data_IF_502920433637
#
_entry.id   IF_502920433637
#
_cell.length_a   1.000
_cell.length_b   1.000
_cell.length_c   1.000
_cell.angle_alpha   90.00
_cell.angle_beta   90.00
_cell.angle_gamma   90.00
#
_symmetry.space_group_name_H-M   'P 1'
#
loop_
_entity.id
_entity.type
_entity.pdbx_description
1 polymer ?
#
# COMPACT_ATOMS: atom_id res chain seq x y z
N UNK A 1 -3.61 1.80 41.64
CA UNK A 1 -2.27 1.10 41.76
C UNK A 1 -2.09 -0.33 41.34
N UNK A 2 -3.02 -0.49 39.94
CA UNK A 2 -3.48 -1.86 39.31
C UNK A 2 -2.97 -1.51 37.80
N UNK A 3 -1.62 -1.39 37.09
CA UNK A 3 -1.76 -1.37 35.75
C UNK A 3 -0.17 -1.15 35.14
N UNK A 4 0.84 -1.69 36.16
CA UNK A 4 2.30 -2.14 35.89
C UNK A 4 2.46 -3.51 35.11
N UNK A 5 1.17 -4.60 35.52
CA UNK A 5 1.30 -5.81 35.16
C UNK A 5 0.89 -5.55 33.69
N UNK A 6 0.12 -5.26 33.39
CA UNK A 6 -0.77 -4.97 32.23
C UNK A 6 0.21 -4.33 31.08
N UNK A 7 0.60 -2.98 31.25
CA UNK A 7 1.49 -2.90 30.69
C UNK A 7 2.86 -2.89 30.16
N UNK A 8 3.48 -3.93 30.97
CA UNK A 8 4.38 -5.33 30.71
C UNK A 8 4.23 -6.32 29.38
N UNK A 9 3.12 -6.76 29.78
CA UNK A 9 2.23 -7.68 28.76
C UNK A 9 2.06 -7.09 27.54
N UNK A 10 1.88 -6.00 27.56
CA UNK A 10 1.66 -5.61 26.41
C UNK A 10 3.23 -4.99 25.29
N UNK A 11 4.01 -4.77 26.32
CA UNK A 11 4.87 -4.17 25.90
C UNK A 11 5.62 -5.96 25.25
N UNK A 12 5.41 -6.95 25.96
CA UNK A 12 6.18 -7.96 25.24
C UNK A 12 5.40 -8.51 24.07
N UNK A 13 3.98 -8.54 24.35
CA UNK A 13 3.04 -8.60 22.93
C UNK A 13 3.85 -7.90 21.57
N UNK A 14 3.64 -6.21 21.68
CA UNK A 14 4.45 -5.86 21.00
C UNK A 14 5.66 -6.01 19.88
N UNK A 15 6.72 -6.83 21.26
CA UNK A 15 8.16 -7.28 20.79
C UNK A 15 7.91 -8.67 19.97
N UNK A 16 7.16 -9.28 20.40
CA UNK A 16 6.56 -10.46 19.67
C UNK A 16 5.88 -10.37 18.29
N UNK A 17 5.02 -9.07 18.11
CA UNK A 17 4.84 -8.44 16.98
C UNK A 17 5.95 -8.05 16.45
N UNK A 18 6.74 -7.41 16.41
CA UNK A 18 8.05 -6.79 16.05
C UNK A 18 9.07 -7.83 15.11
N UNK A 19 9.02 -9.04 15.91
CA UNK A 19 10.17 -9.99 15.80
C UNK A 19 9.80 -10.63 14.28
N UNK A 20 7.76 -11.03 14.41
CA UNK A 20 7.31 -11.85 13.31
C UNK A 20 6.95 -10.33 11.92
N UNK A 21 7.17 -9.14 12.01
CA UNK A 21 7.25 -8.43 10.95
C UNK A 21 8.54 -8.43 10.59
N UNK A 22 9.71 -8.75 11.36
CA UNK A 22 10.92 -8.76 10.80
C UNK A 22 11.09 -10.06 9.23
N UNK A 23 10.06 -11.35 9.27
CA UNK A 23 9.43 -11.86 7.78
C UNK A 23 9.10 -11.09 6.31
N UNK A 24 8.70 -10.04 7.20
CA UNK A 24 7.69 -9.58 5.86
C UNK A 24 8.25 -9.44 4.60
N UNK A 25 9.69 -8.70 4.46
CA UNK A 25 10.46 -8.21 2.97
C UNK A 25 10.67 -9.96 2.66
N UNK A 26 10.92 -11.04 3.37
CA UNK A 26 11.17 -12.50 2.59
C UNK A 26 10.08 -12.69 2.20
N UNK A 27 8.63 -13.00 2.75
CA UNK A 27 7.20 -12.59 2.10
C UNK A 27 6.56 -12.42 0.99
N UNK A 28 7.41 -11.38 1.00
CA UNK A 28 6.57 -10.50 -0.51
C UNK A 28 7.93 -11.09 -1.73
N UNK A 29 8.81 -10.80 -1.08
CA UNK A 29 10.04 -11.87 -2.16
C UNK A 29 9.31 -13.07 -2.40
N UNK A 30 9.39 -14.17 -1.53
CA UNK A 30 8.46 -15.02 -2.27
C UNK A 30 7.20 -15.23 -3.13
N UNK A 31 6.55 -14.23 -2.42
CA UNK A 31 5.32 -14.14 -3.16
C UNK A 31 5.49 -13.82 -4.84
N UNK A 32 6.58 -13.17 -4.75
CA UNK A 32 6.85 -12.09 -5.92
C UNK A 32 7.21 -13.37 -7.25
N UNK A 33 7.96 -14.36 -6.87
CA UNK A 33 8.46 -15.55 -7.15
C UNK A 33 7.96 -16.48 -7.77
N UNK A 34 6.73 -16.48 -7.37
CA UNK A 34 5.71 -17.46 -7.97
C UNK A 34 5.19 -16.97 -9.10
N UNK A 35 4.52 -18.15 -10.17
CA UNK A 35 4.26 -18.04 -11.01
C UNK A 35 2.61 -18.58 -11.72
N UNK A 36 2.78 -19.99 -10.67
CA UNK A 36 1.24 -20.34 -10.65
C UNK A 36 0.36 -19.75 -10.05
N UNK A 37 -1.10 -19.56 -10.60
CA UNK A 37 -1.88 -18.74 -9.97
C UNK A 37 -2.82 -19.17 -8.69
N UNK A 38 -2.57 -20.05 -8.97
CA UNK A 38 -3.51 -21.31 -7.65
C UNK A 38 -2.29 -21.65 -6.40
N UNK A 39 -1.05 -22.00 -6.65
CA UNK A 39 -0.23 -22.19 -5.91
C UNK A 39 -0.08 -20.51 -4.99
N UNK A 40 0.24 -19.66 -6.22
CA UNK A 40 -0.20 -18.00 -5.54
C UNK A 40 -1.19 -18.15 -4.71
N UNK A 41 -2.41 -18.15 -5.16
CA UNK A 41 -3.68 -17.57 -4.50
C UNK A 41 -3.35 -18.98 -3.14
N UNK A 42 -2.86 -20.27 -2.98
CA UNK A 42 -2.74 -20.88 -1.74
C UNK A 42 -2.07 -19.96 -1.06
N UNK A 43 -0.69 -19.78 -1.14
CA UNK A 43 0.39 -19.32 -0.21
C UNK A 43 -0.05 -17.49 0.05
N UNK A 44 -0.71 -16.88 -1.28
CA UNK A 44 -0.94 -15.46 -0.43
C UNK A 44 -2.31 -15.13 0.40
N UNK A 45 -3.58 -15.72 0.70
CA UNK A 45 -4.35 -15.74 1.11
C UNK A 45 -4.07 -15.86 2.56
N UNK A 46 -3.30 -16.79 3.36
CA UNK A 46 -2.68 -17.22 4.42
C UNK A 46 -1.53 -15.80 4.63
N UNK A 47 -0.74 -15.06 4.11
CA UNK A 47 -0.06 -14.48 4.40
C UNK A 47 -0.89 -13.00 4.37
N UNK A 48 -1.85 -13.13 3.84
CA UNK A 48 -2.40 -11.64 4.22
C UNK A 48 -3.31 -11.47 5.12
N UNK A 49 -3.74 -13.00 5.40
CA UNK A 49 -4.73 -13.25 6.52
C UNK A 49 -4.01 -12.81 8.07
N UNK A 50 -2.62 -13.20 8.04
CA UNK A 50 -1.09 -13.14 9.02
C UNK A 50 -1.31 -11.87 9.63
N UNK A 51 -0.69 -10.88 8.46
CA UNK A 51 -0.40 -9.44 8.69
C UNK A 51 -1.90 -8.94 9.08
N UNK A 52 -3.29 -9.22 8.38
CA UNK A 52 -4.69 -8.80 9.08
C UNK A 52 -4.40 -9.19 10.83
N UNK A 53 -4.24 -10.36 10.84
CA UNK A 53 -4.18 -10.57 12.33
C UNK A 53 -3.13 -10.07 13.60
N UNK A 54 -2.11 -9.61 12.81
CA UNK A 54 -0.57 -8.92 13.50
C UNK A 54 -1.53 -7.36 13.79
N UNK A 55 -2.16 -6.81 12.75
CA UNK A 55 -2.71 -5.66 13.05
C UNK A 55 -3.81 -5.57 13.98
N UNK A 56 -4.44 -6.68 14.19
CA UNK A 56 -5.42 -6.73 15.49
C UNK A 56 -4.83 -7.25 17.20
N UNK A 57 -4.06 -7.97 16.91
CA UNK A 57 -3.47 -7.69 18.04
C UNK A 57 -1.97 -6.61 18.53
N UNK A 58 -1.74 -6.26 17.58
CA UNK A 58 -0.80 -5.07 17.89
C UNK A 58 -1.42 -4.01 19.14
N UNK A 59 -0.70 -3.52 20.22
CA UNK A 59 -1.45 -2.81 21.06
C UNK A 59 -2.85 -2.90 21.69
N UNK A 60 -3.17 -4.21 21.77
CA UNK A 60 -4.35 -5.22 22.26
C UNK A 60 -4.20 -5.30 23.57
N UNK A 61 -4.88 -4.65 24.87
CA UNK A 61 -4.65 -5.70 25.87
C UNK A 61 -5.75 -7.08 25.79
N UNK A 62 -6.85 -7.18 24.89
CA UNK A 62 -7.30 -8.18 25.19
C UNK A 62 -7.23 -9.36 24.45
N UNK A 63 -5.70 -9.72 23.91
CA UNK A 63 -4.86 -10.46 23.05
C UNK A 63 -4.51 -11.56 24.62
N UNK A 64 -4.79 -11.38 26.28
CA UNK A 64 -4.85 -12.34 26.89
C UNK A 64 -5.77 -12.37 27.76
N UNK A 65 -7.19 -11.75 27.55
CA UNK A 65 -8.49 -12.48 27.79
C UNK A 65 -9.28 -13.33 27.00
N UNK A 66 -8.81 -12.80 25.31
CA UNK A 66 -9.36 -13.49 24.86
C UNK A 66 -8.83 -13.79 23.53
N UNK A 67 -9.39 -14.80 22.66
CA UNK A 67 -9.05 -15.20 21.16
C UNK A 67 -8.83 -14.16 20.43
N UNK A 68 -8.25 -13.72 19.85
CA UNK A 68 -8.41 -12.37 19.19
C UNK A 68 -8.33 -13.10 17.99
N UNK A 69 -9.39 -12.52 16.79
CA UNK A 69 -9.69 -13.19 15.70
C UNK A 69 -10.23 -12.13 14.64
N UNK A 70 -9.55 -12.20 13.12
CA UNK A 70 -10.02 -11.21 12.40
C UNK A 70 -11.62 -11.46 11.69
N UNK A 71 -12.56 -10.49 11.84
CA UNK A 71 -14.07 -11.29 11.38
C UNK A 71 -14.20 -11.39 10.19
N UNK A 72 -15.55 -11.97 9.76
CA UNK A 72 -15.55 -12.80 8.75
C UNK A 72 -15.80 -12.15 7.65
N UNK A 73 -15.91 -10.70 7.81
CA UNK A 73 -16.41 -10.09 6.89
C UNK A 73 -14.65 -9.99 6.00
N UNK A 74 -13.63 -9.40 7.15
CA UNK A 74 -12.48 -9.45 6.87
C UNK A 74 -11.69 -10.32 6.04
N UNK A 75 -12.04 -11.76 6.60
CA UNK A 75 -11.47 -12.91 6.00
C UNK A 75 -12.14 -13.01 4.72
N UNK A 76 -13.35 -12.91 4.23
CA UNK A 76 -14.07 -12.87 2.91
C UNK A 76 -12.96 -11.49 1.78
N UNK A 77 -13.23 -10.81 2.54
CA UNK A 77 -12.21 -9.30 2.02
C UNK A 77 -10.70 -9.95 1.43
N UNK A 78 -10.40 -10.22 2.26
CA UNK A 78 -8.86 -11.05 1.94
C UNK A 78 -9.04 -11.94 0.95
N UNK A 79 -9.94 -13.06 1.11
CA UNK A 79 -10.19 -13.61 0.00
C UNK A 79 -10.49 -13.86 -1.09
N UNK A 80 -11.10 -12.85 -1.31
CA UNK A 80 -11.98 -12.34 -2.45
C UNK A 80 -11.08 -11.59 -3.19
N UNK A 81 -9.58 -10.70 -2.68
CA UNK A 81 -8.93 -9.40 -3.05
C UNK A 81 -7.49 -9.94 -3.63
N UNK A 82 -7.42 -11.02 -2.88
CA UNK A 82 -5.79 -11.77 -3.40
C UNK A 82 -6.05 -12.78 -4.05
N UNK A 83 -6.21 -12.49 -5.39
CA UNK A 83 -6.26 -12.86 -6.59
C UNK A 83 -4.46 -12.92 -7.60
N UNK A 84 -3.86 -11.77 -7.53
CA UNK A 84 -3.31 -11.17 -8.02
C UNK A 84 -1.73 -10.71 -7.37
N UNK A 85 -0.22 -10.63 -7.91
CA UNK A 85 0.67 -10.26 -7.08
C UNK A 85 0.05 -8.52 -6.48
N UNK A 86 -0.25 -8.27 -7.17
CA UNK A 86 -0.37 -6.78 -7.44
C UNK A 86 -1.31 -6.24 -6.08
N UNK A 87 -2.92 -7.01 -6.31
CA UNK A 87 -3.93 -6.85 -5.21
C UNK A 87 -3.09 -7.50 -3.76
N UNK A 88 -2.64 -8.19 -3.65
CA UNK A 88 -2.07 -9.34 -2.45
C UNK A 88 -1.34 -8.13 -2.23
N UNK A 89 -0.07 -7.61 -2.95
CA UNK A 89 0.64 -6.11 -2.37
C UNK A 89 -0.03 -4.94 -1.82
N UNK A 90 -1.19 -4.49 -2.58
CA UNK A 90 -1.72 -3.31 -1.63
C UNK A 90 -2.35 -3.55 -0.75
N UNK A 91 -3.06 -5.16 -0.43
CA UNK A 91 -3.37 -5.22 1.05
C UNK A 91 -2.54 -5.32 2.03
N UNK A 92 -1.09 -5.90 1.38
CA UNK A 92 -0.12 -5.73 2.76
C UNK A 92 0.01 -4.10 2.55
N UNK A 93 0.46 -3.10 1.87
CA UNK A 93 0.57 -2.17 2.46
C UNK A 93 -0.21 -1.13 2.83
N UNK A 94 -1.76 -1.52 2.83
CA UNK A 94 -2.57 -1.24 3.31
C UNK A 94 -2.85 -1.42 5.10
N UNK A 95 -2.38 -3.00 5.13
CA UNK A 95 -2.02 -3.45 6.88
C UNK A 95 -0.75 -2.42 7.10
N UNK A 96 0.02 -2.29 6.62
CA UNK A 96 1.12 -1.80 7.35
C UNK A 96 0.66 -0.74 7.66
N UNK A 97 -0.03 0.79 6.80
CA UNK A 97 -0.36 1.83 6.98
C UNK A 97 -1.26 1.48 8.61
N UNK A 98 -2.28 0.82 8.19
CA UNK A 98 -2.59 0.73 8.97
C UNK A 98 -1.88 0.38 10.83
N UNK A 99 -1.43 -0.31 10.55
CA UNK A 99 -0.34 -0.33 11.98
C UNK A 99 0.18 0.60 12.63
N UNK A 100 1.22 1.50 11.68
CA UNK A 100 1.99 2.79 10.78
C UNK A 100 1.03 3.68 12.06
N UNK A 101 -0.56 3.62 11.42
CA UNK A 101 -1.64 4.52 12.69
C UNK A 101 -1.43 3.98 14.15
N UNK A 102 -1.24 2.89 14.41
CA UNK A 102 -1.64 2.85 15.28
C UNK A 102 -0.07 2.80 16.79
N UNK A 103 1.18 3.07 16.00
CA UNK A 103 2.01 3.11 16.58
C UNK A 103 1.92 4.19 17.46
N UNK A 104 2.31 4.10 18.59
CA UNK A 104 2.07 4.93 20.05
C UNK A 104 4.04 5.23 20.38
N UNK A 105 3.48 6.56 20.64
CA UNK A 105 5.16 7.07 21.27
C UNK A 105 5.89 6.91 22.24
N UNK A 106 5.20 5.77 22.76
CA UNK A 106 5.66 5.23 24.52
C UNK A 106 6.02 4.03 24.62
N UNK A 107 6.00 3.30 23.32
CA UNK A 107 6.48 1.74 23.15
C UNK A 107 8.24 1.81 22.64
N UNK A 108 8.54 1.13 23.85
CA UNK A 108 10.25 0.71 23.33
C UNK A 108 10.81 0.62 21.97
N UNK A 109 9.36 -0.47 21.13
CA UNK A 109 9.33 -1.08 20.36
C UNK A 109 9.00 -0.17 18.95
N UNK A 110 8.23 0.66 19.11
CA UNK A 110 7.88 1.74 17.87
C UNK A 110 8.63 1.73 17.46
N UNK A 111 9.55 2.35 17.61
CA UNK A 111 10.87 3.03 16.35
C UNK A 111 11.13 1.96 15.91
N UNK A 112 11.69 0.58 15.97
CA UNK A 112 12.28 -0.40 15.63
C UNK A 112 10.82 -1.12 14.15
N UNK A 113 9.64 -1.10 14.79
CA UNK A 113 8.51 -1.35 13.65
C UNK A 113 8.58 -0.40 12.80
N UNK A 114 8.26 0.60 13.29
CA UNK A 114 8.49 1.73 12.04
C UNK A 114 8.92 1.76 11.06
N UNK A 115 10.64 1.52 11.13
CA UNK A 115 12.07 1.41 10.12
C UNK A 115 11.50 -0.27 9.53
N UNK A 116 11.23 -1.05 10.05
CA UNK A 116 10.81 -1.88 9.18
C UNK A 116 9.38 -2.09 8.50
N UNK A 117 8.45 -1.60 8.87
CA UNK A 117 7.07 -1.38 8.11
C UNK A 117 8.00 -0.25 6.32
N UNK A 118 8.43 0.84 6.85
CA UNK A 118 9.46 1.82 5.90
C UNK A 118 10.01 0.88 5.04
N UNK A 119 10.72 0.18 5.47
CA UNK A 119 11.52 -0.74 4.18
C UNK A 119 10.64 -2.31 3.84
N UNK A 120 9.46 -2.46 4.32
CA UNK A 120 8.90 -3.48 3.46
C UNK A 120 8.14 -2.51 2.56
N UNK A 121 7.66 -1.35 3.20
CA UNK A 121 6.49 -0.64 2.13
C UNK A 121 7.43 -0.14 1.22
N UNK A 122 8.89 -0.10 1.07
CA UNK A 122 10.05 0.65 0.01
C UNK A 122 10.17 -1.07 -0.94
N UNK A 123 10.06 -1.72 -0.46
CA UNK A 123 9.95 -3.27 -1.33
C UNK A 123 9.16 -3.21 -2.24
N UNK A 124 7.69 -3.15 -1.28
CA UNK A 124 6.45 -3.16 -1.89
C UNK A 124 6.23 -1.84 -3.20
N UNK A 125 6.60 -0.92 -3.58
CA UNK A 125 6.26 0.05 -3.86
C UNK A 125 7.58 0.06 -5.19
N UNK A 126 8.17 -0.42 -4.91
CA UNK A 126 9.84 -0.68 -5.87
C UNK A 126 9.06 -2.25 -6.50
N UNK A 127 8.41 -3.42 -6.18
CA UNK A 127 7.96 -4.28 -6.87
C UNK A 127 6.74 -4.08 -7.70
N UNK A 128 6.05 -3.76 -7.29
CA UNK A 128 4.90 -2.53 -7.99
C UNK A 128 5.08 -1.66 -9.06
N UNK A 129 6.03 -1.39 -9.10
CA UNK A 129 6.66 0.23 -10.09
C UNK A 129 7.24 -0.72 -11.03
N UNK A 130 8.45 -1.98 -10.79
CA UNK A 130 9.12 -3.22 -11.71
C UNK A 130 8.03 -3.70 -12.67
N UNK A 131 6.86 -4.22 -12.15
CA UNK A 131 5.68 -5.00 -12.51
C UNK A 131 5.04 -4.12 -13.28
N UNK A 132 4.57 -2.88 -12.72
CA UNK A 132 4.03 -1.93 -13.33
C UNK A 132 4.39 -1.41 -15.34
N UNK A 133 5.65 -1.45 -14.88
CA UNK A 133 6.34 -0.97 -16.67
C UNK A 133 6.19 -1.97 -17.75
N UNK A 134 5.59 -2.99 -17.12
CA UNK A 134 6.09 -4.36 -18.26
C UNK A 134 4.32 -4.53 -18.59
N UNK A 135 3.22 -3.57 -18.24
CA UNK A 135 1.70 -3.25 -19.17
C UNK A 135 2.12 -3.34 -20.73
N UNK A 136 2.17 -4.12 -21.45
CA UNK A 136 2.07 -3.50 -23.07
C UNK A 136 0.83 -2.42 -22.88
N UNK A 137 0.84 -1.23 -23.14
CA UNK A 137 0.18 -0.42 -23.54
C UNK A 137 -1.38 -0.66 -24.28
N UNK A 138 -2.49 -0.83 -24.01
CA UNK A 138 -3.66 -1.25 -24.52
C UNK A 138 -3.46 -0.38 -25.90
N UNK A 139 -3.96 -1.95 -27.29
CA UNK A 139 -3.22 -1.38 -28.42
C UNK A 139 -3.84 -0.48 -28.79
N UNK A 140 -5.42 0.55 -28.17
CA UNK A 140 -5.84 1.63 -28.53
C UNK A 140 -4.71 2.81 -28.25
N UNK A 141 -4.22 2.87 -26.94
CA UNK A 141 -2.70 3.87 -26.71
C UNK A 141 -2.00 4.08 -27.86
N UNK A 142 -1.52 3.38 -28.55
CA UNK A 142 -0.93 2.80 -29.50
C UNK A 142 -1.13 3.04 -30.57
N UNK A 143 -2.45 2.84 -31.09
CA UNK A 143 -3.30 3.93 -31.71
C UNK A 143 -3.19 4.86 -31.74
N UNK A 144 -3.75 5.70 -30.72
CA UNK A 144 -4.23 7.39 -30.65
C UNK A 144 -2.68 7.74 -31.06
N UNK A 145 -1.41 7.36 -30.28
CA UNK A 145 -0.46 8.28 -30.35
C UNK A 145 0.17 8.29 -32.02
N UNK A 146 -0.20 7.75 -32.41
CA UNK A 146 -0.04 7.49 -33.77
C UNK A 146 -0.33 8.15 -34.78
N UNK A 147 -1.19 8.83 -34.48
CA UNK A 147 -2.09 9.89 -35.72
C UNK A 147 -2.71 11.36 -34.95
N UNK A 148 -1.48 11.70 -33.91
CA UNK A 148 -1.80 13.02 -33.13
C UNK A 148 -2.21 14.42 -34.17
N UNK A 149 -2.74 14.59 -35.49
CA UNK A 149 -3.07 15.33 -36.08
C UNK A 149 -4.09 14.95 -36.83
N UNK A 150 -4.75 14.24 -35.73
CA UNK A 150 -6.59 13.82 -35.78
C UNK A 150 -7.39 13.92 -34.60
N UNK A 151 -6.71 14.64 -33.84
CA UNK A 151 -7.13 14.43 -32.36
C UNK A 151 -6.45 13.55 -31.74
N UNK A 152 -5.57 12.37 -31.96
CA UNK A 152 -5.67 11.22 -31.17
C UNK A 152 -4.71 11.71 -29.73
N UNK A 153 -4.46 12.90 -29.30
CA UNK A 153 -3.94 13.49 -28.29
C UNK A 153 -5.45 13.64 -27.51
N UNK A 154 -6.33 14.65 -27.58
CA UNK A 154 -7.13 14.85 -26.89
C UNK A 154 -8.13 13.48 -26.60
N UNK A 155 -8.47 12.67 -27.37
CA UNK A 155 -8.79 11.35 -27.40
C UNK A 155 -8.06 10.65 -26.40
N UNK A 156 -6.64 10.51 -26.28
CA UNK A 156 -5.69 9.98 -25.47
C UNK A 156 -6.02 10.85 -24.11
N UNK A 157 -5.95 11.70 -23.93
CA UNK A 157 -6.28 12.15 -22.12
C UNK A 157 -7.64 12.41 -21.96
N UNK A 158 -8.33 11.62 -22.74
CA UNK A 158 -10.19 11.56 -22.74
C UNK A 158 -10.01 10.42 -22.14
N UNK A 159 -9.51 8.94 -22.31
CA UNK A 159 -9.18 7.36 -22.00
C UNK A 159 -8.40 7.50 -20.84
N UNK A 160 -7.73 8.51 -20.67
CA UNK A 160 -6.84 8.56 -19.51
C UNK A 160 -8.12 9.00 -18.14
N UNK A 161 -8.18 10.07 -18.64
CA UNK A 161 -9.05 10.92 -17.84
C UNK A 161 -10.41 9.64 -17.62
N UNK A 162 -10.67 8.83 -18.14
CA UNK A 162 -11.80 7.65 -17.95
C UNK A 162 -11.54 7.11 -17.16
N UNK A 163 -10.13 6.31 -17.44
CA UNK A 163 -9.44 5.06 -16.80
C UNK A 163 -9.13 5.72 -15.19
N UNK A 164 -8.51 7.01 -15.05
CA UNK A 164 -8.48 7.31 -13.66
C UNK A 164 -9.25 8.03 -12.91
N UNK A 165 -11.24 8.17 -13.83
CA UNK A 165 -12.09 8.15 -13.09
C UNK A 165 -12.73 6.63 -12.40
N UNK A 166 -12.42 5.62 -13.10
CA UNK A 166 -12.83 4.25 -12.81
C UNK A 166 -12.24 3.47 -11.95
N UNK A 167 -10.25 3.77 -11.92
CA UNK A 167 -9.64 3.82 -10.79
C UNK A 167 -10.00 3.72 -9.85
N UNK A 168 -10.35 5.29 -9.41
CA UNK A 168 -11.16 6.44 -8.61
C UNK A 168 -12.12 5.86 -7.73
N UNK A 169 -12.86 4.89 -8.22
CA UNK A 169 -13.77 3.83 -7.92
C UNK A 169 -13.99 2.97 -7.09
N UNK A 170 -12.73 2.25 -6.83
CA UNK A 170 -12.63 1.03 -5.90
C UNK A 170 -11.89 1.05 -4.30
N UNK A 171 -11.67 2.48 -4.14
CA UNK A 171 -11.38 2.87 -2.87
C UNK A 171 -12.07 3.52 -2.02
N UNK A 172 -13.12 3.61 -1.61
CA UNK A 172 -14.61 4.14 -1.12
C UNK A 172 -15.19 3.47 -0.20
N UNK A 173 -14.27 2.93 0.99
CA UNK A 173 -15.06 2.99 2.21
C UNK A 173 -14.25 3.21 3.60
N UNK A 174 -14.41 5.10 4.09
CA UNK A 174 -13.42 5.64 5.18
C UNK A 174 -14.13 6.72 4.90
N UNK A 175 -14.26 7.43 5.94
CA UNK A 175 -14.87 9.27 5.29
C UNK A 175 -14.09 10.44 5.48
N UNK A 176 -13.83 11.32 5.15
CA UNK A 176 -13.83 12.15 5.49
C UNK A 176 -12.98 13.42 4.88
N UNK A 177 -13.18 13.83 3.62
CA UNK A 177 -13.72 15.28 3.49
C UNK A 177 -14.31 15.84 2.37
N UNK A 178 -15.42 16.83 2.21
CA UNK A 178 -15.90 17.07 1.17
C UNK A 178 -15.48 18.29 0.88
N UNK A 179 -14.59 18.67 0.03
CA UNK A 179 -14.14 20.13 0.10
C UNK A 179 -14.72 20.28 -1.01
N UNK A 180 -15.60 21.36 -1.65
CA UNK A 180 -16.93 21.54 -2.79
C UNK A 180 -15.58 22.43 -3.71
N UNK A 181 -14.74 22.08 -4.61
CA UNK A 181 -14.08 23.00 -5.58
C UNK A 181 -14.63 22.93 -6.78
N UNK A 182 -15.76 24.56 -7.23
CA UNK A 182 -16.02 24.58 -8.65
C UNK A 182 -15.39 23.94 -9.75
N UNK A 183 -15.87 23.44 -10.49
CA UNK A 183 -15.50 23.42 -12.07
C UNK A 183 -15.82 24.29 -12.86
N UNK A 184 -14.83 24.94 -12.57
CA UNK A 184 -14.32 26.46 -13.77
C UNK A 184 -13.29 26.43 -13.81
N UNK A 185 -12.19 26.90 -15.21
CA UNK A 185 -11.21 26.87 -15.60
C UNK A 185 -9.96 25.71 -16.65
N UNK A 186 -9.84 25.52 -17.32
CA UNK A 186 -9.37 24.47 -17.99
C UNK A 186 -8.08 25.19 -18.31
N UNK A 187 -6.85 25.82 -17.10
CA UNK A 187 -5.81 25.93 -17.69
C UNK A 187 -4.83 25.67 -18.47
N UNK A 188 -5.05 25.79 -19.94
CA UNK A 188 -4.18 25.17 -20.83
C UNK A 188 -2.33 25.23 -20.58
N UNK A 189 -1.90 25.42 -19.75
CA UNK A 189 -0.70 25.77 -19.40
C UNK A 189 0.42 24.93 -18.48
N UNK A 190 -0.16 24.19 -18.09
CA UNK A 190 0.76 22.57 -17.32
C UNK A 190 1.15 21.75 -17.97
N UNK A 191 2.20 22.40 -19.43
CA UNK A 191 2.92 20.96 -20.03
C UNK A 191 4.11 21.20 -20.15
N UNK A 192 4.78 21.05 -19.28
CA UNK A 192 6.70 20.71 -19.11
C UNK A 192 7.14 22.03 -18.02
N UNK A 193 7.57 22.22 -17.12
CA UNK A 193 8.86 22.29 -17.13
C UNK A 193 9.63 21.09 -15.52
N UNK A 194 10.94 20.63 -16.44
CA UNK A 194 11.61 20.08 -15.57
C UNK A 194 12.42 21.05 -15.11
N UNK A 195 13.19 21.26 -13.75
CA UNK A 195 14.13 22.35 -13.40
C UNK A 195 14.10 23.47 -12.95
N UNK A 196 14.09 23.94 -11.83
CA UNK A 196 15.17 24.54 -11.17
C UNK A 196 14.55 25.12 -9.70
N UNK A 197 15.55 24.68 -8.88
CA UNK A 197 15.54 24.45 -7.48
C UNK A 197 17.61 24.80 -7.73
N UNK A 198 17.82 26.08 -7.69
CA UNK A 198 19.17 26.43 -7.75
C UNK A 198 19.77 26.32 -6.23
N UNK A 199 20.87 25.46 -5.43
CA UNK A 199 21.26 26.01 -4.61
C UNK A 199 23.51 25.51 -5.13
N UNK A 200 23.87 26.74 -4.73
CA UNK A 200 25.22 26.41 -5.19
C UNK A 200 25.90 25.45 -5.03
N UNK A 201 26.77 24.66 -5.76
CA UNK A 201 27.99 24.04 -5.47
C UNK A 201 28.84 24.97 -5.29
N UNK A 202 29.79 24.62 -4.08
CA UNK A 202 31.76 25.34 -4.29
C UNK A 202 32.32 25.04 -5.62
N UNK A 203 33.39 25.70 -5.67
CA UNK A 203 34.27 24.91 -6.72
C UNK A 203 35.55 24.65 -5.82
N UNK A 204 36.12 23.44 -6.80
CA UNK A 204 37.55 23.30 -6.01
C UNK A 204 38.07 22.19 -8.06
N UNK A 205 39.33 22.76 -8.07
CA UNK A 205 40.27 22.53 -9.03
C UNK A 205 40.10 21.68 -10.07
#
# INVERSE_FOLDING_TARGET
MLDDGTEQNRACVNALVLDALRHVPAVVTYLASLRDASVFRFCAIPQVMAIATLNAVYNNANVFQIKVKISKAEACRIMLHTGDLHSALNMFAEYCQSLEAKLAVKDESSGAIAKLLASAQHQITTLLSSRTSLMPLPYQRSLFLRYPALGGRVLLTMVDSVACFFRGGMDGFGRGDCERGRVTEIDLNCVGVVEKHGVHAPVYA
#
